data_IF_076526113374
#
_entry.id   IF_076526113374
#
_cell.length_a   1.000
_cell.length_b   1.000
_cell.length_c   1.000
_cell.angle_alpha   90.00
_cell.angle_beta   90.00
_cell.angle_gamma   90.00
#
_symmetry.space_group_name_H-M   'P 1'
#
loop_
_entity.id
_entity.type
_entity.pdbx_description
1 polymer ?
#
# COMPACT_ATOMS: atom_id res chain seq x y z
N UNK A 1 -8.01 -17.31 -5.86
CA UNK A 1 -8.88 -15.65 -6.16
C UNK A 1 -10.01 -16.26 -7.06
N UNK A 2 -10.98 -16.54 -7.72
CA UNK A 2 -11.24 -15.97 -9.04
C UNK A 2 -11.80 -14.22 -9.33
N UNK A 3 -10.86 -13.46 -9.69
CA UNK A 3 -10.81 -12.03 -10.03
C UNK A 3 -11.53 -11.72 -11.59
N UNK A 4 -12.59 -10.97 -11.70
CA UNK A 4 -12.90 -10.23 -13.21
C UNK A 4 -11.42 -9.59 -13.70
N UNK A 5 -11.68 -8.93 -14.68
CA UNK A 5 -10.89 -8.31 -15.25
C UNK A 5 -10.59 -7.26 -14.63
N UNK A 6 -11.65 -6.16 -14.56
CA UNK A 6 -11.15 -4.80 -13.90
C UNK A 6 -10.42 -5.10 -12.20
N UNK A 7 -11.21 -6.37 -11.46
CA UNK A 7 -10.19 -6.44 -10.51
C UNK A 7 -8.84 -7.08 -10.11
N UNK A 8 -8.81 -7.46 -11.69
CA UNK A 8 -7.20 -8.07 -11.72
C UNK A 8 -6.36 -6.70 -11.58
N UNK A 9 -6.77 -5.70 -12.32
CA UNK A 9 -6.03 -4.32 -12.66
C UNK A 9 -6.14 -3.68 -11.47
N UNK A 10 -7.11 -3.60 -10.60
CA UNK A 10 -7.21 -3.20 -9.39
C UNK A 10 -6.16 -3.49 -8.34
N UNK A 11 -6.01 -4.91 -8.93
CA UNK A 11 -5.16 -6.15 -7.49
C UNK A 11 -3.88 -5.59 -8.42
N UNK A 12 -3.25 -5.40 -9.48
CA UNK A 12 -1.89 -5.01 -9.51
C UNK A 12 -1.51 -3.83 -9.55
N UNK A 13 -2.62 -2.51 -9.40
CA UNK A 13 -2.38 -1.11 -9.16
C UNK A 13 -1.82 -0.96 -7.77
N UNK A 14 -2.75 -1.85 -6.80
CA UNK A 14 -2.89 -1.79 -5.58
C UNK A 14 -1.04 -2.36 -5.04
N UNK A 15 -0.76 -3.97 -5.75
CA UNK A 15 0.56 -3.79 -5.62
C UNK A 15 1.72 -2.95 -5.95
N UNK A 16 1.25 -2.42 -7.25
CA UNK A 16 2.04 -1.55 -7.55
C UNK A 16 2.53 -0.11 -6.38
N UNK A 17 1.46 0.41 -6.01
CA UNK A 17 1.28 1.45 -5.03
C UNK A 17 1.73 0.83 -3.98
N UNK A 18 1.85 -0.18 -3.42
CA UNK A 18 2.60 -0.38 -2.25
C UNK A 18 3.90 -0.37 -2.43
N UNK A 19 4.14 -1.20 -3.38
CA UNK A 19 5.69 -1.33 -3.53
C UNK A 19 6.70 -0.12 -3.87
N UNK A 20 5.77 1.00 -4.63
CA UNK A 20 6.00 2.23 -4.32
C UNK A 20 6.69 3.22 -3.34
N UNK A 21 5.40 2.82 -2.57
CA UNK A 21 5.07 3.50 -1.55
C UNK A 21 6.34 2.67 -0.23
N UNK A 22 7.15 1.05 -0.23
CA UNK A 22 7.66 0.56 0.64
C UNK A 22 9.41 1.57 -0.04
N UNK A 23 9.52 1.92 -1.07
CA UNK A 23 10.51 2.26 -2.28
C UNK A 23 10.68 3.66 -1.46
N UNK A 24 9.86 4.58 -1.23
CA UNK A 24 9.81 5.83 -0.51
C UNK A 24 10.13 6.12 0.90
N UNK A 25 9.39 4.82 1.43
CA UNK A 25 8.88 5.51 2.77
C UNK A 25 10.45 4.65 3.88
N UNK A 26 11.08 3.11 3.00
CA UNK A 26 12.12 2.91 3.77
C UNK A 26 13.34 2.93 3.66
N UNK A 27 14.45 3.49 4.41
CA UNK A 27 15.86 3.49 4.04
C UNK A 27 16.56 2.52 3.61
N UNK A 28 17.62 2.63 2.96
CA UNK A 28 17.97 1.40 1.99
C UNK A 28 18.36 0.61 3.02
N UNK A 29 18.60 0.66 4.43
CA UNK A 29 19.22 -0.07 5.30
C UNK A 29 18.01 -1.22 5.77
N UNK A 30 16.97 -0.50 5.93
CA UNK A 30 15.56 -1.16 6.35
C UNK A 30 15.30 -2.06 4.98
N UNK A 31 14.66 -1.19 3.84
CA UNK A 31 14.67 -1.52 2.70
C UNK A 31 15.13 -3.36 2.54
N UNK A 32 16.06 -3.51 2.52
CA UNK A 32 16.63 -4.75 2.83
C UNK A 32 16.42 -5.95 3.20
N UNK A 33 16.02 -5.57 4.25
CA UNK A 33 15.27 -6.31 4.91
C UNK A 33 13.51 -6.39 5.16
N UNK A 34 13.07 -5.05 4.83
CA UNK A 34 11.22 -5.16 4.12
C UNK A 34 11.52 -5.67 2.41
N UNK A 35 10.98 -7.07 2.37
CA UNK A 35 10.80 -7.68 0.80
C UNK A 35 10.36 -7.51 0.10
N UNK A 36 9.99 -6.88 -1.36
CA UNK A 36 9.23 -6.54 -2.17
C UNK A 36 7.96 -8.06 -2.20
N UNK A 37 8.63 -8.92 -2.05
CA UNK A 37 7.70 -10.10 -2.29
C UNK A 37 6.77 -10.37 -1.18
N UNK A 38 7.28 -10.31 -0.04
CA UNK A 38 6.61 -9.86 1.30
C UNK A 38 5.17 -9.14 0.99
N UNK A 39 5.52 -7.78 0.48
CA UNK A 39 3.90 -7.14 0.66
C UNK A 39 3.38 -7.34 -0.81
N UNK A 40 3.96 -8.41 -1.98
CA UNK A 40 2.92 -8.93 -2.86
C UNK A 40 2.28 -9.95 -2.22
N UNK A 41 3.02 -10.85 -1.44
CA UNK A 41 1.91 -11.93 -0.90
C UNK A 41 1.14 -11.68 0.09
N UNK A 42 1.24 -10.37 1.01
CA UNK A 42 0.50 -9.99 1.83
C UNK A 42 -0.58 -9.03 1.13
N UNK A 43 -0.23 -8.56 -0.16
CA UNK A 43 -1.36 -7.99 -0.89
C UNK A 43 -2.71 -9.06 -1.26
N UNK A 44 -1.81 -10.21 -2.18
CA UNK A 44 -2.23 -11.41 -2.53
C UNK A 44 -3.30 -12.10 -1.66
N UNK A 45 -3.31 -11.90 -0.46
CA UNK A 45 -4.43 -12.72 0.65
C UNK A 45 -5.41 -11.96 1.18
N UNK A 46 -4.96 -10.25 1.19
CA UNK A 46 -5.55 -8.99 1.80
C UNK A 46 -6.24 -7.98 1.02
N UNK A 47 -6.24 -9.11 -0.35
CA UNK A 47 -6.90 -7.62 -1.57
C UNK A 47 -8.34 -7.63 -1.33
N UNK A 48 -8.96 -6.45 -1.34
CA UNK A 48 -10.19 -6.18 -0.60
C UNK A 48 -10.44 -4.99 -1.97
N UNK A 49 -11.47 -5.40 -3.12
CA UNK A 49 -11.73 -4.95 -4.55
C UNK A 49 -12.46 -3.76 -3.73
N UNK A 50 -12.43 -2.75 -4.39
CA UNK A 50 -13.55 -1.22 -4.16
C UNK A 50 -13.72 -0.68 -5.61
N UNK A 51 -14.99 -1.66 -6.06
CA UNK A 51 -15.79 -1.36 -7.39
C UNK A 51 -16.84 -1.24 -6.92
N UNK A 52 -18.02 -0.11 -7.52
CA UNK A 52 -19.06 -0.23 -7.21
C UNK A 52 -19.99 -1.15 -8.53
N UNK A 53 -21.19 -0.98 -7.93
CA UNK A 53 -21.97 -1.49 -9.35
C UNK A 53 -22.13 -1.07 -11.07
N UNK A 54 -22.06 0.12 -10.46
CA UNK A 54 -21.99 0.83 -12.04
C UNK A 54 -20.64 0.66 -12.32
N UNK A 55 -19.54 -0.64 -11.69
CA UNK A 55 -18.34 -0.28 -11.93
C UNK A 55 -17.51 0.85 -11.74
N UNK A 56 -17.59 1.59 -10.94
CA UNK A 56 -16.58 2.67 -10.33
C UNK A 56 -15.58 2.49 -9.73
N UNK A 57 -14.32 2.20 -10.31
CA UNK A 57 -12.76 1.66 -9.81
C UNK A 57 -12.50 2.98 -8.52
N UNK A 58 -12.36 2.19 -6.63
CA UNK A 58 -11.71 3.27 -6.03
C UNK A 58 -10.16 2.49 -6.05
N UNK A 59 -9.43 2.51 -6.14
CA UNK A 59 -8.36 2.47 -6.24
C UNK A 59 -7.42 3.14 -4.20
N UNK A 60 -8.28 4.02 -3.96
CA UNK A 60 -7.94 4.15 -2.62
C UNK A 60 -8.60 3.93 -1.44
N UNK A 61 -9.69 3.68 -1.57
CA UNK A 61 -10.80 2.61 -1.04
C UNK A 61 -10.52 1.15 -0.81
N UNK A 62 -9.97 0.61 -1.96
CA UNK A 62 -9.16 -0.59 -1.70
C UNK A 62 -7.56 -1.00 -1.36
N UNK A 63 -7.00 0.26 -1.25
CA UNK A 63 -6.03 0.34 -0.78
C UNK A 63 -6.09 0.29 0.71
N UNK A 64 -6.58 1.54 1.24
CA UNK A 64 -7.27 1.75 3.17
C UNK A 64 -7.50 -0.34 3.16
N UNK A 65 -8.69 -0.48 2.67
CA UNK A 65 -9.28 -1.77 3.02
C UNK A 65 -8.45 -3.12 3.43
N UNK A 66 -7.48 -3.03 1.79
CA UNK A 66 -6.30 -4.10 1.58
C UNK A 66 -4.98 -3.95 2.88
N UNK A 67 -5.18 -2.73 3.02
CA UNK A 67 -3.83 -2.16 4.64
C UNK A 67 -4.54 -2.86 5.63
N UNK A 68 -5.61 -2.60 5.86
CA UNK A 68 -6.34 -3.26 7.19
C UNK A 68 -6.20 -4.21 7.41
N UNK A 69 -6.90 -4.92 6.21
CA UNK A 69 -6.53 -6.33 6.31
C UNK A 69 -5.12 -7.06 6.35
N UNK A 70 -4.64 -6.41 6.23
CA UNK A 70 -2.92 -6.80 6.27
C UNK A 70 -2.28 -6.53 8.17
N UNK A 71 -2.32 -5.62 8.21
CA UNK A 71 -2.14 -5.43 9.68
C UNK A 71 -3.08 -6.28 10.74
N UNK A 72 -4.43 -6.61 10.68
CA UNK A 72 -5.09 -7.37 10.92
C UNK A 72 -4.71 -8.87 11.28
N UNK A 73 -3.80 -9.07 9.93
CA UNK A 73 -3.49 -10.28 9.84
C UNK A 73 -2.14 -11.43 9.77
N UNK A 74 -1.23 -10.16 9.55
CA UNK A 74 -0.03 -10.59 9.51
C UNK A 74 0.90 -10.40 10.64
N UNK A 75 0.28 -9.31 11.50
CA UNK A 75 1.22 -8.93 12.95
C UNK A 75 0.52 -9.84 14.19
N UNK A 76 1.31 -9.99 15.08
CA UNK A 76 1.02 -10.17 15.99
C UNK A 76 1.66 -9.25 17.15
N UNK A 77 0.84 -8.79 17.91
CA UNK A 77 1.37 -8.33 19.24
C UNK A 77 2.43 -9.14 20.07
N UNK A 78 3.99 -8.82 20.44
CA UNK A 78 4.42 -9.71 21.31
C UNK A 78 4.73 -8.95 22.33
N UNK A 79 4.74 -7.64 22.63
CA UNK A 79 5.24 -6.93 24.06
C UNK A 79 4.74 -5.33 23.75
N UNK A 80 4.91 -4.96 24.64
CA UNK A 80 5.13 -3.82 24.71
C UNK A 80 6.89 -3.22 25.51
N UNK A 81 7.32 -2.15 24.89
CA UNK A 81 8.88 -1.36 25.14
C UNK A 81 8.59 -0.41 26.59
N UNK A 82 9.55 -0.31 27.10
CA UNK A 82 9.31 0.34 28.43
C UNK A 82 8.97 1.40 28.34
N UNK A 83 8.40 2.63 27.31
CA UNK A 83 7.69 3.80 27.03
C UNK A 83 5.95 2.90 26.66
N UNK A 84 5.90 2.07 26.58
CA UNK A 84 4.49 1.26 26.77
C UNK A 84 4.06 1.30 25.11
N UNK A 85 4.78 1.27 23.87
CA UNK A 85 4.86 1.10 22.75
C UNK A 85 4.48 -0.17 22.19
N UNK A 86 3.61 -0.77 21.32
CA UNK A 86 3.52 -1.97 20.96
C UNK A 86 4.39 -2.73 19.91
N UNK A 87 4.47 -3.59 20.28
CA UNK A 87 6.04 -4.37 19.53
C UNK A 87 5.68 -5.67 18.76
N UNK A 88 5.46 -5.40 17.48
CA UNK A 88 4.68 -7.24 16.78
C UNK A 88 5.94 -7.70 16.02
N UNK A 89 5.47 -8.88 16.13
CA UNK A 89 6.02 -9.72 14.87
C UNK A 89 5.33 -9.74 13.68
N UNK A 90 5.73 -9.87 12.51
CA UNK A 90 5.47 -10.05 11.30
C UNK A 90 5.68 -11.55 10.61
N UNK A 91 4.67 -12.42 10.31
CA UNK A 91 4.95 -13.62 9.67
C UNK A 91 4.02 -13.69 8.17
N UNK A 92 4.96 -13.78 6.90
CA UNK A 92 4.32 -13.81 6.13
C UNK A 92 4.22 -15.39 4.74
N UNK A 93 3.96 -16.55 5.35
CA UNK A 93 4.32 -17.32 4.77
C UNK A 93 4.28 -17.48 3.07
N UNK A 94 5.30 -17.84 2.51
CA UNK A 94 4.98 -18.17 0.65
C UNK A 94 3.71 -19.01 0.44
N UNK A 95 3.18 -18.55 -0.64
CA UNK A 95 1.75 -19.54 -0.95
C UNK A 95 2.18 -21.05 -1.60
N UNK A 96 3.06 -21.50 -1.34
CA UNK A 96 3.60 -22.42 -2.39
C UNK A 96 4.33 -22.98 -1.19
N UNK A 97 4.28 -24.99 -1.36
CA UNK A 97 5.05 -26.22 -0.39
C UNK A 97 7.28 -25.09 -0.33
N UNK A 98 7.35 -25.73 0.69
CA UNK A 98 6.71 -25.73 1.74
C UNK A 98 6.51 -24.77 2.68
N UNK A 99 5.86 -23.78 2.75
CA UNK A 99 5.57 -22.61 2.64
C UNK A 99 5.98 -21.67 3.84
N UNK A 100 7.27 -20.99 3.31
CA UNK A 100 8.54 -20.90 4.18
C UNK A 100 8.12 -19.47 4.37
N UNK A 101 8.40 -19.12 5.63
CA UNK A 101 8.18 -17.57 6.00
C UNK A 101 9.50 -16.39 5.69
N UNK A 102 8.52 -15.96 4.85
CA UNK A 102 9.31 -14.69 4.19
C UNK A 102 10.54 -14.12 4.87
N UNK A 103 10.03 -13.79 6.18
CA UNK A 103 10.31 -12.94 7.22
C UNK A 103 10.89 -13.93 8.26
N UNK A 104 11.66 -14.71 8.23
CA UNK A 104 11.88 -15.92 9.30
C UNK A 104 13.18 -15.75 10.36
N UNK A 105 14.08 -14.95 9.76
CA UNK A 105 15.58 -14.29 10.07
C UNK A 105 15.17 -12.69 10.42
N UNK A 106 13.92 -12.24 10.68
CA UNK A 106 14.16 -10.72 10.61
C UNK A 106 12.77 -10.28 11.33
N UNK A 107 11.57 -10.88 11.59
CA UNK A 107 10.13 -11.20 11.23
C UNK A 107 9.87 -10.20 12.95
N UNK A 108 10.83 -10.39 13.80
CA UNK A 108 10.52 -9.95 15.30
C UNK A 108 10.84 -8.45 15.16
N UNK A 109 12.01 -8.34 14.45
CA UNK A 109 12.58 -7.35 14.37
C UNK A 109 12.21 -5.86 12.90
N UNK A 110 11.65 -6.53 12.33
CA UNK A 110 10.85 -5.63 11.37
C UNK A 110 9.27 -5.59 11.26
N UNK A 111 8.73 -6.64 12.39
CA UNK A 111 7.21 -6.10 12.67
C UNK A 111 6.76 -5.00 13.02
N UNK A 112 7.17 -4.33 13.84
CA UNK A 112 7.03 -3.19 14.28
C UNK A 112 7.03 -1.71 13.55
N UNK A 113 8.38 -2.21 12.72
CA UNK A 113 8.59 -0.83 11.51
C UNK A 113 7.45 -1.24 10.63
N UNK A 114 7.18 -2.38 10.30
CA UNK A 114 6.25 -2.13 8.95
C UNK A 114 4.84 -2.31 8.90
N UNK A 115 4.62 -2.66 10.51
CA UNK A 115 3.68 -2.16 11.02
C UNK A 115 2.54 -1.08 11.13
N UNK A 116 3.86 0.06 11.99
CA UNK A 116 3.45 1.24 12.37
C UNK A 116 3.55 1.79 11.11
N UNK A 117 4.11 1.53 9.97
CA UNK A 117 4.60 2.45 9.02
C UNK A 117 3.14 2.29 7.87
N UNK A 118 2.70 1.19 7.72
CA UNK A 118 1.30 0.47 7.04
C UNK A 118 0.40 1.56 7.83
N UNK A 119 0.00 1.30 9.19
CA UNK A 119 -1.07 2.01 9.69
C UNK A 119 -0.71 4.02 9.17
N UNK A 120 0.17 4.25 9.57
CA UNK A 120 0.29 5.40 9.29
C UNK A 120 0.36 5.69 8.23
N UNK A 121 0.24 4.98 6.94
CA UNK A 121 0.07 5.00 5.60
C UNK A 121 -1.41 5.09 5.46
N UNK A 122 -2.02 4.29 6.13
CA UNK A 122 -3.57 4.12 6.06
C UNK A 122 -4.21 5.12 6.87
N UNK A 123 -3.85 5.95 8.02
CA UNK A 123 -4.70 6.65 8.45
C UNK A 123 -3.85 7.68 7.37
N UNK A 124 -2.94 8.45 6.70
CA UNK A 124 -2.56 9.62 5.74
C UNK A 124 -3.59 9.14 5.00
N UNK A 125 -3.74 7.91 4.04
CA UNK A 125 -4.75 7.71 3.13
C UNK A 125 -6.46 8.03 3.60
N UNK A 126 -6.86 7.81 4.34
CA UNK A 126 -8.08 8.73 4.96
C UNK A 126 -7.96 10.23 5.19
N UNK A 127 -6.74 10.73 5.69
CA UNK A 127 -7.08 11.83 5.26
C UNK A 127 -7.07 12.05 3.98
N UNK A 128 -6.41 11.83 3.44
CA UNK A 128 -6.32 12.26 1.31
C UNK A 128 -7.89 12.27 1.19
N UNK A 129 -8.42 10.72 1.40
CA UNK A 129 -10.38 10.40 1.24
C UNK A 129 -11.07 11.85 1.69
N UNK A 130 -10.98 12.48 2.99
CA UNK A 130 -11.44 13.59 3.84
C UNK A 130 -11.13 14.46 2.98
N UNK A 131 -9.96 14.89 2.15
CA UNK A 131 -9.87 16.11 1.45
C UNK A 131 -11.04 16.44 0.26
N UNK A 132 -11.15 17.55 -0.02
CA UNK A 132 -12.40 17.86 -0.90
C UNK A 132 -11.46 18.60 -1.99
N UNK A 133 -10.20 19.30 -2.06
CA UNK A 133 -9.65 19.22 -3.18
C UNK A 133 -8.74 18.29 -3.73
N UNK A 134 -9.31 18.16 -5.13
CA UNK A 134 -8.19 17.06 -5.46
C UNK A 134 -6.54 17.46 -6.02
N UNK A 135 -6.25 18.65 -5.83
CA UNK A 135 -5.37 19.11 -5.78
C UNK A 135 -4.27 18.75 -4.75
N UNK A 136 -4.82 18.71 -3.61
CA UNK A 136 -4.31 19.06 -2.35
C UNK A 136 -4.46 17.44 -1.76
N UNK A 137 -5.23 16.46 -2.21
CA UNK A 137 -5.05 15.21 -2.66
C UNK A 137 -3.78 14.66 -3.19
N UNK A 138 -3.51 15.19 -4.39
CA UNK A 138 -2.19 15.15 -5.02
C UNK A 138 -0.85 15.06 -4.34
N UNK A 139 -1.23 16.67 -3.73
CA UNK A 139 -0.02 16.90 -3.24
C UNK A 139 0.44 15.91 -1.88
N UNK A 140 -0.50 15.76 -1.04
CA UNK A 140 -0.52 14.99 0.01
C UNK A 140 0.25 13.31 -0.43
N UNK A 141 -0.43 12.65 -1.63
CA UNK A 141 -0.42 11.73 -2.27
C UNK A 141 1.59 11.88 -2.91
N UNK A 142 1.96 12.70 -3.41
CA UNK A 142 3.02 13.14 -3.77
C UNK A 142 4.07 13.54 -2.60
N UNK A 143 3.72 14.23 -2.05
CA UNK A 143 4.80 14.61 -0.87
C UNK A 143 4.97 13.58 0.14
N UNK A 144 3.80 13.18 0.66
CA UNK A 144 3.68 12.48 1.91
C UNK A 144 3.60 10.72 1.74
N UNK A 145 3.43 10.27 0.55
CA UNK A 145 3.06 9.01 0.08
C UNK A 145 3.52 7.99 -0.70
N UNK A 146 4.09 8.38 -2.05
CA UNK A 146 4.74 7.87 -3.16
C UNK A 146 5.40 8.27 -3.77
N UNK A 147 5.61 9.78 -3.15
CA UNK A 147 7.25 10.32 -3.64
C UNK A 147 6.84 11.39 -4.94
N UNK A 148 7.57 12.44 -5.66
CA UNK A 148 7.65 13.39 -6.01
C UNK A 148 7.41 13.00 -7.52
N UNK A 149 7.27 12.04 -8.16
CA UNK A 149 7.03 11.25 -9.57
C UNK A 149 5.40 10.96 -9.43
N UNK A 150 4.67 11.22 -8.44
CA UNK A 150 2.89 11.27 -8.27
C UNK A 150 2.81 12.24 -8.93
N UNK A 151 2.07 12.35 -9.45
CA UNK A 151 1.01 13.06 -10.53
C UNK A 151 0.49 14.11 -9.94
N UNK A 152 0.55 15.14 -10.08
CA UNK A 152 -0.01 16.34 -9.44
C UNK A 152 -0.74 17.34 -10.48
N UNK A 153 -2.38 16.99 -10.57
CA UNK A 153 -3.31 18.40 -11.16
C UNK A 153 -3.56 19.40 -10.79
N UNK A 154 -3.19 20.39 -11.62
CA UNK A 154 -3.27 21.57 -11.34
C UNK A 154 -5.01 22.22 -11.64
N UNK A 155 -5.73 21.39 -11.89
CA UNK A 155 -7.32 21.74 -11.89
C UNK A 155 -7.85 20.88 -10.81
N UNK A 156 -8.45 21.42 -10.33
CA UNK A 156 -9.79 20.68 -8.45
C UNK A 156 -10.72 20.17 -9.92
N UNK A 157 -11.04 20.91 -11.28
CA UNK A 157 -12.23 20.18 -11.41
C UNK A 157 -12.54 18.90 -12.56
N UNK A 158 -11.26 18.36 -12.66
CA UNK A 158 -11.36 16.66 -13.37
C UNK A 158 -11.56 16.06 -12.73
N UNK A 159 -12.72 15.22 -12.81
CA UNK A 159 -12.66 13.71 -12.32
C UNK A 159 -12.09 12.84 -13.29
N UNK A 160 -10.95 12.69 -12.84
CA UNK A 160 -9.97 11.68 -13.68
C UNK A 160 -10.71 10.12 -14.25
N UNK A 161 -11.81 10.31 -15.24
CA UNK A 161 -12.45 9.63 -15.76
C UNK A 161 -10.82 8.63 -17.32
N UNK A 162 -10.50 7.86 -16.58
CA UNK A 162 -9.89 7.02 -17.04
C UNK A 162 -8.52 6.80 -16.05
N UNK A 163 -8.21 5.15 -15.88
CA UNK A 163 -7.02 4.42 -15.53
C UNK A 163 -5.30 4.92 -16.64
N UNK A 164 -4.66 6.00 -17.03
CA UNK A 164 -3.48 5.21 -17.25
C UNK A 164 -2.62 6.10 -18.56
N UNK A 165 -2.96 7.24 -18.14
CA UNK A 165 -2.51 8.44 -19.64
C UNK A 165 -0.93 8.75 -19.14
N UNK A 166 0.00 7.76 -19.37
CA UNK A 166 1.59 8.47 -19.16
C UNK A 166 1.58 9.42 -20.51
N UNK A 167 1.40 10.49 -20.59
CA UNK A 167 2.32 11.33 -22.22
C UNK A 167 3.64 10.98 -22.15
N UNK A 168 3.90 10.57 -23.46
CA UNK A 168 5.26 10.50 -23.52
C UNK A 168 5.48 11.96 -23.90
N UNK A 169 6.44 12.51 -24.13
CA UNK A 169 6.86 14.19 -24.63
C UNK A 169 7.30 13.49 -25.96
N UNK A 170 6.61 13.71 -26.89
CA UNK A 170 6.57 14.04 -27.89
C UNK A 170 7.49 15.52 -28.48
N UNK A 171 8.56 15.81 -29.16
CA UNK A 171 9.75 16.95 -29.39
C UNK A 171 11.09 17.06 -29.07
N UNK A 172 12.37 16.75 -29.76
CA UNK A 172 12.29 17.20 -31.14
C UNK A 172 13.34 16.74 -31.75
#
# INVERSE_FOLDING_TARGET
MNLDVKEVEQYKRVIKYLKRWRDFKFPEIERKKVYSIGIAVMVGQSFSKSISYDGDVSDIDCLIKTIDKMLSTYFTLIASDSQGNPQYKIKVDLPRQPYRDIFTKHGKTVGTIIHKRLDDLKNKLEVVVAKSSLKEQCEILANDVFGSDFPITENDNKKFKEPGYVSSPQGA
#
